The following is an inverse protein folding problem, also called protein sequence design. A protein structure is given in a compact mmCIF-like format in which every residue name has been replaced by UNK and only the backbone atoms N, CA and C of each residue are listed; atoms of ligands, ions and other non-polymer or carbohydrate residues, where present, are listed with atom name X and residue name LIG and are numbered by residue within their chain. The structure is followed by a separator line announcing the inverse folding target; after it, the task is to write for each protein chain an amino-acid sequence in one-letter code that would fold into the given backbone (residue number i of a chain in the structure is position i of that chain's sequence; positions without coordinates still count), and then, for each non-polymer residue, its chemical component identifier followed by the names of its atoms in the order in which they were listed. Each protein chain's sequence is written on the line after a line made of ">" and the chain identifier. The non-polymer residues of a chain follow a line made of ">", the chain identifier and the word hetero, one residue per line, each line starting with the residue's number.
data_IF_962202839565
#
_entry.id   IF_962202839565
#
_cell.length_a   1.000
_cell.length_b   1.000
_cell.length_c   1.000
_cell.angle_alpha   90.00
_cell.angle_beta   90.00
_cell.angle_gamma   90.00
#
_symmetry.space_group_name_H-M   'P 1'
#
loop_
_entity.id
_entity.type
_entity.pdbx_description
1 polymer ?
#
# COMPACT_ATOMS: atom_id res chain seq x y z
N UNK A 1 6.12 -35.12 13.23
CA UNK A 1 5.49 -34.07 12.93
C UNK A 1 6.78 -33.42 12.28
N UNK A 2 6.83 -33.54 10.75
CA UNK A 2 7.99 -32.84 9.41
C UNK A 2 7.68 -31.01 9.39
N UNK A 3 8.50 -30.30 10.25
CA UNK A 3 8.69 -28.76 9.98
C UNK A 3 8.74 -28.65 8.63
N UNK A 4 7.41 -27.97 7.72
CA UNK A 4 7.72 -27.77 6.70
C UNK A 4 8.67 -26.05 7.05
N UNK A 5 9.60 -26.03 6.47
CA UNK A 5 10.60 -25.02 6.19
C UNK A 5 9.73 -24.56 4.83
N UNK A 6 9.21 -23.51 5.05
CA UNK A 6 8.87 -22.32 3.55
C UNK A 6 10.23 -21.50 3.86
N UNK A 7 10.89 -21.82 2.52
CA UNK A 7 11.65 -20.49 1.95
C UNK A 7 11.24 -19.22 2.11
N UNK A 8 11.76 -18.44 2.48
CA UNK A 8 10.98 -16.97 2.70
C UNK A 8 11.18 -16.44 1.07
N UNK A 9 10.93 -15.38 0.52
CA UNK A 9 10.82 -14.88 -0.83
C UNK A 9 11.85 -14.40 -1.08
N UNK A 10 12.39 -14.86 -2.09
CA UNK A 10 13.70 -14.11 -2.63
C UNK A 10 13.68 -12.63 -3.07
N UNK A 11 12.59 -11.83 -3.17
CA UNK A 11 12.84 -10.16 -3.24
C UNK A 11 12.25 -10.05 -1.58
N UNK A 12 13.51 -8.90 -1.54
CA UNK A 12 13.71 -8.19 -0.13
C UNK A 12 12.47 -7.43 -0.20
N UNK A 13 11.54 -7.38 1.15
CA UNK A 13 10.43 -6.29 1.12
C UNK A 13 11.43 -5.35 2.19
N UNK A 14 11.49 -4.13 1.80
CA UNK A 14 12.43 -3.18 2.06
C UNK A 14 12.18 -2.22 3.29
N UNK A 15 10.67 -1.66 2.87
CA UNK A 15 9.88 -1.14 4.47
C UNK A 15 8.89 -1.37 3.80
N UNK A 16 8.31 -0.75 5.10
CA UNK A 16 6.53 -0.64 4.62
C UNK A 16 6.75 1.18 4.54
N UNK A 17 5.75 1.81 3.60
CA UNK A 17 5.80 2.77 3.03
C UNK A 17 4.61 3.42 3.63
N UNK A 18 3.82 3.03 3.12
CA UNK A 18 2.44 3.59 3.06
C UNK A 18 1.52 2.61 4.07
N UNK A 19 0.92 3.08 4.87
CA UNK A 19 -0.39 2.75 5.48
C UNK A 19 -1.77 3.76 4.34
N UNK A 20 -2.47 2.93 3.60
CA UNK A 20 -3.49 3.33 3.33
C UNK A 20 -4.99 3.38 3.96
N UNK A 21 -5.18 4.24 3.94
CA UNK A 21 -6.43 4.73 4.82
C UNK A 21 -7.22 5.67 3.93
N UNK A 22 -9.05 5.35 3.96
CA UNK A 22 -10.17 5.72 3.33
C UNK A 22 -10.71 6.76 4.78
N UNK A 23 -10.95 7.87 4.32
CA UNK A 23 -11.55 9.08 5.15
C UNK A 23 -12.53 9.78 5.01
N UNK A 24 -13.08 9.91 5.25
CA UNK A 24 -14.46 11.02 5.24
C UNK A 24 -14.25 12.46 4.76
N UNK A 25 -13.22 13.20 5.47
CA UNK A 25 -13.04 14.04 5.26
C UNK A 25 -11.39 14.62 5.45
N UNK A 26 -10.88 15.25 4.24
CA UNK A 26 -9.59 15.12 3.20
C UNK A 26 -9.16 16.21 4.16
N UNK A 27 -9.98 16.99 4.57
CA UNK A 27 -9.06 18.30 5.28
C UNK A 27 -8.73 18.10 6.56
N UNK A 28 -9.99 17.47 7.49
CA UNK A 28 -9.44 16.88 8.48
C UNK A 28 -8.65 15.66 9.12
N UNK A 29 -8.52 15.08 8.04
CA UNK A 29 -7.47 13.97 8.13
C UNK A 29 -5.95 14.61 8.22
N UNK A 30 -6.06 15.67 6.79
CA UNK A 30 -4.74 15.84 7.03
C UNK A 30 -4.38 16.65 8.10
N UNK A 31 -5.25 17.63 8.42
CA UNK A 31 -5.03 18.41 9.67
C UNK A 31 -4.87 17.56 11.03
N UNK A 32 -5.24 16.67 11.01
CA UNK A 32 -4.69 15.67 11.95
C UNK A 32 -3.36 14.84 12.10
N UNK A 33 -3.19 15.22 11.27
CA UNK A 33 -2.01 13.85 10.59
C UNK A 33 -0.34 14.99 10.85
N UNK A 34 -0.83 15.98 10.34
CA UNK A 34 0.33 17.70 10.34
C UNK A 34 0.18 18.04 11.52
N UNK A 35 -0.54 18.29 12.63
CA UNK A 35 -0.69 19.32 13.63
C UNK A 35 -0.50 18.37 14.89
N UNK A 36 -0.73 17.05 14.42
CA UNK A 36 -0.52 16.02 16.07
C UNK A 36 0.58 15.37 15.47
N UNK A 37 0.31 14.81 14.06
CA UNK A 37 2.33 13.82 14.58
C UNK A 37 3.08 14.36 13.42
N UNK A 38 3.41 15.76 12.91
CA UNK A 38 4.08 16.26 11.95
C UNK A 38 4.04 15.98 11.01
N UNK A 39 3.45 15.31 10.03
CA UNK A 39 3.74 14.76 8.57
C UNK A 39 3.82 15.92 7.89
N UNK A 40 3.70 15.87 6.89
CA UNK A 40 3.73 16.82 5.52
C UNK A 40 3.48 16.03 4.13
N UNK A 41 2.43 16.87 3.31
CA UNK A 41 1.82 16.19 2.49
C UNK A 41 3.33 16.00 1.35
N UNK A 42 3.32 15.36 0.95
CA UNK A 42 4.39 14.05 0.14
C UNK A 42 4.15 14.83 -1.59
N UNK A 43 2.63 14.51 -1.93
CA UNK A 43 1.80 14.36 -3.34
C UNK A 43 0.50 14.33 -2.83
N UNK A 44 0.10 15.21 -4.10
CA UNK A 44 -1.87 14.36 -3.90
C UNK A 44 -1.64 14.44 -5.78
N UNK A 45 -3.18 13.61 -5.72
CA UNK A 45 -3.79 13.24 -6.77
C UNK A 45 -5.06 13.08 -6.94
N UNK A 46 -5.73 14.13 -7.57
CA UNK A 46 -6.83 14.55 -7.39
C UNK A 46 -7.58 13.90 -8.70
N UNK A 47 -8.94 12.96 -8.44
CA UNK A 47 -9.45 12.52 -9.88
C UNK A 47 -10.74 12.78 -9.46
N UNK A 48 -12.12 13.31 -10.44
CA UNK A 48 -13.37 12.99 -10.15
C UNK A 48 -14.25 12.93 -8.92
N UNK A 49 -13.74 11.72 -8.60
CA UNK A 49 -14.42 10.60 -7.67
C UNK A 49 -13.70 10.28 -6.67
N UNK A 50 -12.53 10.92 -6.35
CA UNK A 50 -11.14 10.54 -5.62
C UNK A 50 -10.26 11.50 -5.28
N UNK A 51 -9.60 11.49 -4.38
CA UNK A 51 -8.75 11.97 -3.67
C UNK A 51 -7.73 11.41 -2.83
N UNK A 52 -6.56 11.82 -3.31
CA UNK A 52 -5.52 11.27 -2.46
C UNK A 52 -4.20 12.08 -2.10
N UNK A 53 -4.12 11.70 -0.88
CA UNK A 53 -2.51 12.60 -0.40
C UNK A 53 -1.87 11.63 0.32
N UNK A 54 -0.50 11.59 -0.26
CA UNK A 54 0.57 11.17 0.25
C UNK A 54 0.91 11.80 1.36
N UNK A 55 0.78 11.50 2.87
CA UNK A 55 1.84 12.44 3.68
C UNK A 55 2.71 11.16 4.40
N UNK A 56 4.08 12.39 4.37
CA UNK A 56 5.19 11.26 5.04
C UNK A 56 5.80 12.26 6.26
N UNK A 57 6.30 11.18 7.12
CA UNK A 57 6.75 11.66 7.96
C UNK A 57 8.58 11.53 8.00
N UNK A 58 9.09 11.29 9.44
CA UNK A 58 10.76 11.52 9.53
C UNK A 58 11.16 9.86 9.22
N UNK A 59 12.33 9.98 8.69
CA UNK A 59 12.75 8.72 8.37
C UNK A 59 12.12 7.36 7.06
N UNK A 60 10.81 8.07 6.51
CA UNK A 60 10.34 7.59 4.85
C UNK A 60 9.32 6.98 5.59
N UNK A 61 8.53 7.27 7.38
CA UNK A 61 6.98 6.24 7.31
C UNK A 61 6.44 7.25 6.86
N UNK A 62 5.14 6.77 6.06
CA UNK A 62 3.96 7.75 5.40
C UNK A 62 2.79 6.75 5.78
N UNK A 63 1.72 7.77 5.23
CA UNK A 63 0.31 7.67 5.24
C UNK A 63 -0.66 7.96 3.94
N UNK A 64 -1.19 7.43 3.44
CA UNK A 64 -1.91 7.32 2.20
C UNK A 64 -3.04 7.73 2.67
N UNK A 65 -3.85 8.55 2.51
CA UNK A 65 -5.20 9.23 2.66
C UNK A 65 -6.21 9.37 1.32
N UNK A 66 -6.91 8.36 1.71
CA UNK A 66 -8.24 8.42 0.07
C UNK A 66 -9.78 8.54 0.64
N UNK A 67 -10.02 9.55 -0.42
CA UNK A 67 -11.84 10.15 -0.04
C UNK A 67 -11.88 9.90 -0.99
N UNK A 68 -12.89 8.99 -1.07
CA UNK A 68 -13.75 8.39 -2.28
C UNK A 68 -15.27 8.22 -1.97
N UNK A 69 -16.59 8.09 -2.51
CA UNK A 69 -17.87 8.02 -2.33
C UNK A 69 -17.84 6.58 -2.12
N UNK A 70 -18.96 6.52 -1.19
CA UNK A 70 -19.59 4.86 -1.27
C UNK A 70 -18.51 3.84 -1.17
N UNK A 71 -17.55 4.30 -0.35
CA UNK A 71 -16.20 3.53 0.29
C UNK A 71 -16.23 3.27 1.80
N UNK A 72 -15.82 1.63 2.52
CA UNK A 72 -16.10 2.00 4.12
C UNK A 72 -14.44 2.78 4.16
N UNK A 73 -14.88 3.43 5.39
CA UNK A 73 -14.10 3.83 5.96
C UNK A 73 -13.12 3.26 6.91
N UNK A 74 -11.99 3.90 6.78
CA UNK A 74 -10.46 2.64 7.86
C UNK A 74 -9.55 2.54 7.38
N UNK A 75 -9.05 1.43 7.71
CA UNK A 75 -7.72 0.80 7.43
C UNK A 75 -8.23 0.03 5.88
N UNK A 76 -7.60 0.58 4.81
CA UNK A 76 -7.34 -0.30 3.14
C UNK A 76 -6.76 -0.81 2.89
N UNK A 77 -5.51 -0.79 2.97
CA UNK A 77 -4.12 -1.44 2.60
C UNK A 77 -3.44 -1.10 3.20
N UNK A 78 -2.01 -2.28 3.27
CA UNK A 78 -0.72 -1.56 3.47
C UNK A 78 0.25 -1.90 2.17
N UNK A 79 0.96 -0.57 2.12
CA UNK A 79 2.21 -0.56 0.77
C UNK A 79 3.15 -1.39 1.62
N UNK A 80 3.90 -1.90 1.16
CA UNK A 80 5.31 -2.47 0.68
C UNK A 80 6.25 -1.81 -0.51
N UNK A 81 7.24 -1.92 0.10
CA UNK A 81 8.47 -1.32 -0.94
C UNK A 81 8.98 -2.25 -1.73
N UNK A 82 9.27 -2.95 -3.10
CA UNK A 82 10.43 -3.45 -3.22
C UNK A 82 11.12 -3.25 -4.53
N UNK A 83 12.48 -3.96 -5.04
CA UNK A 83 12.68 -3.46 -6.47
C UNK A 83 12.26 -3.65 -7.68
N UNK A 84 11.50 -4.59 -7.80
CA UNK A 84 10.59 -4.93 -9.19
C UNK A 84 9.53 -5.73 -8.30
N UNK A 85 7.91 -4.80 -8.96
CA UNK A 85 6.86 -5.63 -8.70
C UNK A 85 6.45 -6.74 -9.56
N UNK A 86 6.92 -6.79 -10.76
CA UNK A 86 6.50 -7.99 -11.56
C UNK A 86 7.03 -9.20 -11.09
N UNK A 87 8.44 -9.46 -10.96
CA UNK A 87 9.28 -10.25 -10.39
C UNK A 87 8.92 -10.72 -8.96
N UNK A 88 8.65 -9.78 -7.82
CA UNK A 88 8.06 -9.74 -6.69
C UNK A 88 6.47 -10.99 -6.67
N UNK A 89 5.58 -10.69 -7.70
CA UNK A 89 4.08 -11.06 -7.94
C UNK A 89 4.46 -12.80 -8.51
N UNK A 90 5.30 -12.59 -9.61
CA UNK A 90 5.90 -13.93 -9.48
C UNK A 90 6.51 -15.18 -8.66
N UNK A 91 7.07 -14.41 -8.14
CA UNK A 91 7.52 -15.40 -6.86
C UNK A 91 6.48 -15.50 -5.84
N UNK A 92 5.69 -14.76 -5.72
CA UNK A 92 4.28 -14.82 -5.04
C UNK A 92 3.55 -15.94 -5.51
N UNK A 93 3.25 -15.90 -6.63
CA UNK A 93 2.19 -16.72 -7.08
C UNK A 93 2.91 -18.27 -7.88
N UNK A 94 4.11 -18.40 -8.06
CA UNK A 94 5.22 -19.33 -7.40
C UNK A 94 4.79 -20.48 -6.28
N UNK A 95 4.57 -19.79 -5.28
CA UNK A 95 4.92 -19.93 -3.35
C UNK A 95 3.06 -20.30 -3.06
N UNK A 96 2.71 -19.36 -3.65
CA UNK A 96 1.24 -19.52 -3.32
C UNK A 96 -0.12 -19.51 -5.04
N UNK A 97 -0.06 -20.88 -5.76
CA UNK A 97 -0.44 -20.78 -6.98
C UNK A 97 -2.38 -19.95 -7.30
N UNK A 98 -2.80 -20.19 -5.72
CA UNK A 98 -3.92 -19.68 -5.86
C UNK A 98 -4.01 -18.04 -5.00
N UNK A 99 -3.16 -17.37 -5.07
CA UNK A 99 -3.22 -16.36 -4.87
C UNK A 99 -3.55 -15.19 -5.74
N UNK A 100 -5.20 -14.55 -5.55
CA UNK A 100 -5.38 -13.30 -6.07
C UNK A 100 -4.23 -12.29 -6.27
N UNK A 101 -3.80 -12.03 -7.63
CA UNK A 101 -2.94 -10.77 -7.91
C UNK A 101 -3.77 -9.52 -8.71
N UNK A 102 -3.58 -8.75 -8.32
CA UNK A 102 -3.62 -7.65 -9.77
C UNK A 102 -2.61 -6.59 -9.84
N UNK A 103 -2.68 -6.01 -10.87
CA UNK A 103 -1.19 -4.76 -11.47
C UNK A 103 -2.15 -3.93 -12.00
N UNK A 104 -1.73 -2.79 -12.04
CA UNK A 104 -2.04 -1.70 -12.32
C UNK A 104 -1.15 -0.85 -12.40
N UNK A 105 -0.92 -0.43 -14.28
CA UNK A 105 0.00 0.40 -14.48
C UNK A 105 -0.04 1.83 -14.04
N UNK A 106 0.91 2.70 -13.51
CA UNK A 106 0.92 4.09 -13.14
C UNK A 106 1.94 4.98 -14.14
N UNK A 107 2.18 6.12 -13.72
CA UNK A 107 2.74 6.75 -14.85
C UNK A 107 4.20 6.60 -14.58
N UNK A 108 4.74 6.10 -13.41
CA UNK A 108 6.11 6.06 -13.58
C UNK A 108 6.46 4.53 -12.91
N UNK A 109 5.72 3.25 -13.22
CA UNK A 109 5.97 1.70 -13.06
C UNK A 109 4.85 1.17 -13.09
N UNK A 110 4.19 -0.10 -11.78
CA UNK A 110 3.34 -0.48 -12.06
C UNK A 110 3.63 -0.92 -10.09
N UNK A 111 1.97 -1.18 -10.18
CA UNK A 111 1.31 -1.61 -8.43
C UNK A 111 0.71 -2.79 -8.39
N UNK A 112 1.28 -3.09 -7.74
CA UNK A 112 0.58 -4.72 -7.31
C UNK A 112 -0.50 -5.03 -6.03
N UNK A 113 -1.64 -5.92 -6.66
CA UNK A 113 -2.22 -6.03 -5.46
C UNK A 113 -2.40 -7.57 -4.88
N UNK A 114 -2.46 -7.43 -3.53
CA UNK A 114 -2.55 -9.24 -3.50
C UNK A 114 -3.60 -9.10 -1.69
N UNK A 115 -3.80 -10.20 -1.58
CA UNK A 115 -4.94 -10.54 0.02
C UNK A 115 -4.20 -11.29 0.45
N UNK A 116 -4.04 -10.84 1.64
CA UNK A 116 -3.26 -11.28 2.61
C UNK A 116 -4.37 -13.01 3.22
N UNK A 117 -3.95 -14.13 4.05
CA UNK A 117 -5.18 -14.91 3.96
C UNK A 117 -6.41 -14.86 4.79
N UNK A 118 -6.21 -13.26 5.31
CA UNK A 118 -7.30 -13.07 5.88
C UNK A 118 -8.36 -11.98 5.69
N UNK A 119 -7.54 -11.90 3.76
CA UNK A 119 -8.43 -10.59 3.65
C UNK A 119 -7.72 -9.03 3.08
N UNK A 120 -6.62 -8.80 4.18
CA UNK A 120 -5.97 -7.21 3.73
C UNK A 120 -5.44 -7.50 2.64
N UNK A 121 -5.82 -6.19 2.43
CA UNK A 121 -5.06 -5.65 1.02
C UNK A 121 -3.58 -5.36 1.17
N UNK A 122 -2.59 -6.00 0.41
CA UNK A 122 -0.91 -5.57 0.38
C UNK A 122 -0.91 -4.74 -0.57
N UNK A 123 -0.52 -4.15 -0.75
CA UNK A 123 -0.09 -3.12 -1.72
C UNK A 123 1.52 -3.25 -2.42
N UNK A 124 1.98 -3.56 -3.24
CA UNK A 124 3.49 -3.48 -3.65
C UNK A 124 3.90 -2.69 -4.50
N UNK A 125 4.28 -1.84 -4.11
CA UNK A 125 5.09 -0.89 -5.12
C UNK A 125 6.54 -0.38 -5.23
N UNK A 126 7.12 -0.50 -6.37
CA UNK A 126 8.21 -0.30 -6.84
C UNK A 126 8.57 0.70 -6.13
N UNK A 127 10.43 0.95 -6.18
CA UNK A 127 11.40 2.29 -5.65
C UNK A 127 11.25 3.34 -6.47
#
# INVERSE_FOLDING_TARGET
>A
METIIYSTLQFNIMNIRYTTIIVNDMEESVNFYKEVFGFEVEKELNMPDKQIKFLTGENGSGVELIKEEDTEIGLNAIAVSVDDVEKAIEEIKSKIPTVEVQIVDVPNGKLGFVSDPNGVTIAISQK
#
